data_IF_218843112312
#
_entry.id   IF_218843112312
#
_cell.length_a   1.000
_cell.length_b   1.000
_cell.length_c   1.000
_cell.angle_alpha   90.00
_cell.angle_beta   90.00
_cell.angle_gamma   90.00
#
_symmetry.space_group_name_H-M   'P 1'
#
loop_
_entity.id
_entity.type
_entity.pdbx_description
1 polymer ?
#
# COMPACT_ATOMS: atom_id res chain seq x y z
N UNK A 1 40.85 35.42 69.83
CA UNK A 1 41.00 33.67 68.99
C UNK A 1 39.36 33.28 69.00
N UNK A 2 38.47 34.19 69.19
CA UNK A 2 36.76 33.57 69.14
C UNK A 2 35.86 34.06 67.76
N UNK A 3 36.32 34.94 66.67
CA UNK A 3 36.21 35.74 65.36
C UNK A 3 36.20 34.41 63.95
N UNK A 4 37.10 33.75 64.41
CA UNK A 4 37.41 32.90 63.11
C UNK A 4 36.87 31.81 63.28
N UNK A 5 36.28 30.92 64.24
CA UNK A 5 35.37 29.83 64.64
C UNK A 5 34.09 30.17 63.85
N UNK A 6 33.60 31.31 63.96
CA UNK A 6 32.20 31.49 63.66
C UNK A 6 32.18 32.08 61.92
N UNK A 7 33.34 32.28 61.45
CA UNK A 7 33.27 32.39 60.08
C UNK A 7 33.17 31.33 59.10
N UNK A 8 34.24 30.37 60.10
CA UNK A 8 34.35 28.99 59.13
C UNK A 8 33.00 27.61 59.22
N UNK A 9 32.15 28.15 60.45
CA UNK A 9 31.37 27.08 60.70
C UNK A 9 30.17 27.97 59.58
N UNK A 10 30.03 29.34 59.45
CA UNK A 10 28.89 29.93 58.26
C UNK A 10 29.32 29.72 56.88
N UNK A 11 30.41 29.74 56.66
CA UNK A 11 31.12 29.06 55.17
C UNK A 11 31.00 27.72 55.28
N UNK A 12 31.06 26.50 55.88
CA UNK A 12 30.51 25.19 55.82
C UNK A 12 29.27 24.91 55.80
N UNK A 13 28.57 26.38 56.33
CA UNK A 13 26.91 25.68 56.48
C UNK A 13 26.30 26.30 55.07
N UNK A 14 26.88 27.66 54.32
CA UNK A 14 26.31 28.23 53.24
C UNK A 14 26.78 27.14 52.16
N UNK A 15 28.31 25.94 52.15
CA UNK A 15 28.52 25.68 50.72
C UNK A 15 27.93 24.27 51.14
N UNK A 16 27.24 23.83 52.13
CA UNK A 16 26.83 22.79 52.80
C UNK A 16 25.28 22.99 52.14
N UNK A 17 24.82 24.41 52.22
CA UNK A 17 23.13 24.45 51.80
C UNK A 17 23.07 24.54 50.03
N UNK A 18 24.29 24.95 49.61
CA UNK A 18 24.86 25.03 48.19
C UNK A 18 24.47 24.16 47.18
N UNK A 19 25.57 22.84 48.14
CA UNK A 19 25.48 21.26 46.96
C UNK A 19 24.32 20.70 47.90
N UNK A 20 23.90 20.88 48.60
CA UNK A 20 22.22 20.24 48.84
C UNK A 20 21.34 20.58 47.77
N UNK A 21 21.19 22.00 47.34
CA UNK A 21 20.34 22.65 46.42
C UNK A 21 20.62 22.29 45.10
N UNK A 22 22.09 22.07 44.83
CA UNK A 22 22.30 21.23 43.73
C UNK A 22 22.67 20.06 43.26
N UNK A 23 22.52 19.44 44.39
CA UNK A 23 22.18 17.90 44.09
C UNK A 23 20.28 17.32 44.03
N UNK A 24 19.47 18.28 45.26
CA UNK A 24 18.04 18.22 44.65
C UNK A 24 17.81 18.36 43.23
N UNK A 25 18.79 19.53 42.51
CA UNK A 25 18.01 20.21 41.49
C UNK A 25 18.93 19.41 40.54
N UNK A 26 19.94 18.35 40.83
CA UNK A 26 20.26 17.46 39.53
C UNK A 26 19.26 16.15 39.72
N UNK A 27 18.87 15.99 40.57
CA UNK A 27 17.47 14.62 41.40
C UNK A 27 16.31 15.04 40.19
N UNK A 28 15.70 16.07 40.31
CA UNK A 28 14.85 16.16 40.07
C UNK A 28 14.90 16.54 38.43
N UNK A 29 15.99 17.20 37.76
CA UNK A 29 16.42 17.09 36.74
C UNK A 29 16.08 15.98 35.83
N UNK A 30 16.76 14.70 36.67
CA UNK A 30 16.76 13.67 36.08
C UNK A 30 15.14 12.26 36.37
N UNK A 31 14.77 13.34 37.13
CA UNK A 31 13.81 12.40 37.58
C UNK A 31 12.37 13.02 36.30
N UNK A 32 12.41 14.38 35.84
CA UNK A 32 11.67 14.79 34.68
C UNK A 32 12.42 14.26 33.52
N UNK A 33 13.59 14.03 32.72
CA UNK A 33 14.20 13.51 31.92
C UNK A 33 13.44 11.73 31.67
N UNK A 34 13.60 11.09 33.16
CA UNK A 34 12.97 9.63 33.19
C UNK A 34 11.71 9.59 32.69
N UNK A 35 11.07 10.80 33.52
CA UNK A 35 9.35 10.92 32.96
C UNK A 35 9.26 11.09 31.60
N UNK A 36 9.86 12.41 30.60
CA UNK A 36 9.88 12.40 29.57
C UNK A 36 9.69 11.21 28.22
N UNK A 37 10.96 10.28 28.95
CA UNK A 37 11.84 8.92 28.16
C UNK A 37 10.85 7.96 28.73
N UNK A 38 10.06 7.93 29.57
CA UNK A 38 8.69 6.80 30.14
C UNK A 38 7.60 7.32 28.95
N UNK A 39 7.24 8.69 29.00
CA UNK A 39 6.08 9.03 28.08
C UNK A 39 6.15 8.93 26.33
N UNK A 40 7.31 9.40 25.73
CA UNK A 40 8.12 9.21 24.43
C UNK A 40 7.77 6.97 24.55
N UNK A 41 8.29 6.33 25.27
CA UNK A 41 8.30 5.55 24.99
C UNK A 41 7.12 4.64 25.09
N UNK A 42 6.11 5.60 26.22
CA UNK A 42 4.46 4.64 26.33
C UNK A 42 3.96 5.07 25.11
N UNK A 43 3.70 6.59 24.22
CA UNK A 43 3.44 7.00 23.30
C UNK A 43 3.87 6.53 21.53
N UNK A 44 5.15 6.10 22.04
CA UNK A 44 5.63 5.03 20.56
C UNK A 44 5.24 3.75 20.83
N UNK A 45 4.89 3.00 21.98
CA UNK A 45 4.19 1.63 22.22
C UNK A 45 2.78 1.74 21.97
N UNK A 46 2.19 2.98 22.77
CA UNK A 46 0.27 2.98 22.04
C UNK A 46 0.17 3.21 20.47
N UNK A 47 1.51 4.20 19.63
CA UNK A 47 1.40 4.33 18.19
C UNK A 47 1.72 2.94 17.57
N UNK A 48 2.75 2.18 18.24
CA UNK A 48 2.58 0.89 17.44
C UNK A 48 1.64 -0.33 17.93
N UNK A 49 0.92 -0.35 19.25
CA UNK A 49 -0.42 -0.98 19.31
C UNK A 49 -1.50 -0.61 18.25
N UNK A 50 -1.57 0.76 18.09
CA UNK A 50 -2.61 1.36 17.17
C UNK A 50 -2.27 0.62 15.36
N UNK A 51 -0.99 1.03 15.08
CA UNK A 51 -0.71 0.53 13.74
C UNK A 51 -1.05 -1.17 13.20
N UNK A 52 -0.67 -1.79 14.62
CA UNK A 52 -0.64 -3.39 14.32
C UNK A 52 -2.45 -3.59 14.69
N UNK A 53 -3.05 -3.34 15.64
CA UNK A 53 -4.42 -3.18 15.45
C UNK A 53 -5.11 -3.08 14.38
N UNK A 54 -4.63 -1.92 13.42
CA UNK A 54 -5.36 -1.15 11.73
C UNK A 54 -4.89 -1.96 11.11
N UNK A 55 -3.40 -2.80 11.00
CA UNK A 55 -3.49 -3.88 10.09
C UNK A 55 -4.23 -5.24 10.10
N UNK A 56 -4.12 -5.61 11.30
CA UNK A 56 -5.16 -6.86 11.67
C UNK A 56 -6.73 -6.58 11.23
N UNK A 57 -7.54 -5.27 11.73
CA UNK A 57 -8.59 -4.88 10.79
C UNK A 57 -8.65 -5.07 9.33
N UNK A 58 -7.69 -4.15 8.74
CA UNK A 58 -7.78 -4.49 7.08
C UNK A 58 -7.17 -6.16 6.75
N UNK A 59 -6.52 -6.71 7.33
CA UNK A 59 -6.43 -7.92 7.00
C UNK A 59 -7.66 -8.66 7.09
N UNK A 60 -8.27 -8.45 8.15
CA UNK A 60 -9.52 -9.40 8.42
C UNK A 60 -11.05 -8.90 7.24
N UNK A 61 -10.88 -7.55 7.11
CA UNK A 61 -11.87 -6.82 6.23
C UNK A 61 -11.27 -7.85 5.01
N UNK A 62 -9.78 -7.31 4.29
CA UNK A 62 -10.07 -7.95 3.43
C UNK A 62 -9.74 -9.49 3.20
N UNK A 63 -9.68 -10.56 3.75
CA UNK A 63 -10.29 -11.82 3.70
C UNK A 63 -11.43 -12.36 3.91
N UNK A 64 -12.24 -11.35 4.46
CA UNK A 64 -13.90 -11.66 4.24
C UNK A 64 -13.95 -11.11 2.86
N UNK A 65 -13.75 -10.11 2.26
CA UNK A 65 -13.77 -9.78 0.68
C UNK A 65 -13.47 -10.41 0.02
N UNK A 66 -12.67 -11.30 0.05
CA UNK A 66 -11.37 -12.02 -0.86
C UNK A 66 -12.32 -13.70 -0.84
N UNK A 67 -12.01 -13.97 0.21
CA UNK A 67 -13.08 -15.54 0.66
C UNK A 67 -14.74 -15.33 0.04
N UNK A 68 -15.31 -14.32 -0.17
CA UNK A 68 -16.51 -14.04 -0.33
C UNK A 68 -16.78 -13.60 -1.67
N UNK A 69 -15.77 -13.11 -2.93
CA UNK A 69 -15.71 -13.32 -3.86
C UNK A 69 -15.17 -15.01 -4.12
N UNK A 70 -14.61 -15.84 -3.81
CA UNK A 70 -14.40 -17.13 -4.08
C UNK A 70 -15.25 -18.00 -3.55
N UNK A 71 -15.80 -18.18 -2.26
CA UNK A 71 -16.94 -19.21 -1.92
C UNK A 71 -18.27 -18.69 -2.30
N UNK A 72 -19.03 -17.64 -2.73
CA UNK A 72 -20.05 -17.02 -3.34
C UNK A 72 -20.60 -17.04 -4.38
N UNK A 73 -19.03 -16.55 -5.07
CA UNK A 73 -18.77 -16.41 -6.97
C UNK A 73 -18.82 -17.34 -8.05
N UNK A 74 -17.23 -17.28 -7.31
CA UNK A 74 -16.08 -17.92 -8.40
C UNK A 74 -16.24 -19.67 -8.26
N UNK A 75 -15.85 -20.41 -7.08
CA UNK A 75 -16.09 -21.68 -6.64
C UNK A 75 -17.07 -21.87 -6.61
N UNK A 76 -18.28 -21.87 -6.72
CA UNK A 76 -19.46 -22.91 -7.09
C UNK A 76 -19.78 -22.88 -8.75
N UNK A 77 -19.53 -21.57 -9.38
CA UNK A 77 -18.81 -21.70 -10.71
C UNK A 77 -17.75 -22.34 -11.64
N UNK A 78 -17.40 -23.06 -10.66
CA UNK A 78 -16.29 -23.64 -11.02
C UNK A 78 -14.82 -22.86 -12.33
N UNK A 79 -15.03 -21.49 -11.25
CA UNK A 79 -13.91 -20.49 -12.02
C UNK A 79 -13.36 -20.03 -10.96
N UNK A 80 -11.85 -20.31 -11.19
CA UNK A 80 -10.61 -20.09 -10.66
C UNK A 80 -9.86 -18.16 -10.79
N UNK A 81 -9.74 -17.97 -9.45
CA UNK A 81 -8.76 -16.60 -9.39
C UNK A 81 -7.45 -16.63 -9.56
N UNK A 82 -6.86 -17.98 -9.74
CA UNK A 82 -5.24 -18.07 -10.32
C UNK A 82 -4.31 -18.08 -9.13
N UNK A 83 -3.59 -18.53 -9.19
CA UNK A 83 -2.25 -18.90 -7.86
C UNK A 83 -2.77 -20.32 -6.95
N UNK A 84 -2.77 -20.18 -5.60
CA UNK A 84 -2.58 -21.29 -5.31
C UNK A 84 -4.32 -21.47 -4.70
N UNK A 85 -5.11 -20.91 -4.16
CA UNK A 85 -6.22 -20.77 -4.09
C UNK A 85 -7.07 -21.33 -5.75
N UNK A 86 -7.07 -20.54 -6.95
CA UNK A 86 -7.13 -21.20 -7.93
C UNK A 86 -6.50 -22.54 -8.41
N UNK A 87 -5.58 -23.43 -7.99
CA UNK A 87 -5.18 -24.65 -7.96
C UNK A 87 -6.05 -25.67 -6.65
N UNK A 88 -6.10 -24.87 -5.54
CA UNK A 88 -7.09 -25.34 -3.97
C UNK A 88 -8.08 -25.12 -4.54
N UNK A 89 -9.30 -24.42 -5.82
CA UNK A 89 -10.75 -24.96 -5.94
C UNK A 89 -10.58 -26.40 -7.34
N UNK A 90 -9.46 -26.38 -8.56
CA UNK A 90 -9.14 -27.11 -9.01
C UNK A 90 -8.94 -28.63 -8.55
N UNK A 91 -8.38 -28.44 -7.20
CA UNK A 91 -8.34 -29.67 -6.59
C UNK A 91 -9.39 -30.21 -5.50
N UNK A 92 -10.48 -29.02 -5.18
CA UNK A 92 -11.70 -29.48 -4.34
C UNK A 92 -12.42 -30.20 -5.33
N UNK A 93 -12.84 -29.74 -6.97
CA UNK A 93 -13.51 -30.49 -7.66
C UNK A 93 -13.34 -31.84 -8.22
N UNK A 94 -11.74 -32.15 -8.26
CA UNK A 94 -11.59 -33.40 -8.51
C UNK A 94 -11.31 -34.38 -7.61
N UNK A 95 -10.50 -34.12 -6.26
CA UNK A 95 -10.73 -34.85 -4.67
C UNK A 95 -11.60 -34.95 -3.69
N UNK A 96 -12.22 -34.06 -3.91
CA UNK A 96 -13.14 -33.95 -3.28
C UNK A 96 -13.16 -33.62 -1.49
N UNK A 97 -12.28 -33.18 -1.45
CA UNK A 97 -11.88 -31.94 -0.03
C UNK A 97 -12.22 -30.41 -0.20
N UNK A 98 -12.51 -29.59 0.83
CA UNK A 98 -12.91 -28.39 0.70
C UNK A 98 -11.90 -27.21 0.66
N UNK A 99 -12.24 -26.54 -0.38
CA UNK A 99 -10.97 -25.35 -1.20
C UNK A 99 -10.43 -24.68 -0.48
N UNK A 100 -10.80 -24.32 0.97
CA UNK A 100 -10.29 -24.14 2.47
C UNK A 100 -9.03 -25.10 2.51
N UNK A 101 -9.75 -26.28 3.17
CA UNK A 101 -8.50 -27.16 3.30
C UNK A 101 -7.08 -27.45 2.27
N UNK A 102 -7.45 -27.32 1.36
CA UNK A 102 -6.51 -27.54 -0.06
C UNK A 102 -5.44 -26.16 -0.21
N UNK A 103 -6.44 -24.86 0.06
CA UNK A 103 -5.59 -23.92 0.04
C UNK A 103 -4.32 -23.67 1.43
N UNK A 104 -5.01 -23.89 2.83
CA UNK A 104 -4.40 -23.88 3.46
C UNK A 104 -2.89 -25.14 3.29
N UNK A 105 -3.19 -26.25 2.79
CA UNK A 105 -2.07 -27.51 2.84
C UNK A 105 -1.08 -26.72 2.37
N UNK A 106 -1.69 -26.56 0.99
CA UNK A 106 -0.31 -25.52 -0.21
C UNK A 106 0.11 -24.68 -0.06
N UNK A 107 -0.25 -23.78 1.29
CA UNK A 107 0.59 -22.47 1.99
C UNK A 107 1.95 -23.33 2.71
N UNK A 108 1.25 -23.91 3.34
CA UNK A 108 2.50 -24.80 4.14
C UNK A 108 4.22 -24.53 3.84
N UNK A 109 4.50 -25.01 2.82
CA UNK A 109 5.76 -24.95 1.79
C UNK A 109 6.12 -23.24 1.44
N UNK A 110 4.92 -22.65 1.41
CA UNK A 110 5.15 -21.40 0.87
C UNK A 110 5.41 -20.29 1.92
N UNK A 111 4.43 -20.55 3.46
CA UNK A 111 4.90 -19.97 4.65
C UNK A 111 6.41 -20.07 4.85
N UNK A 112 6.76 -21.86 4.88
CA UNK A 112 8.21 -22.03 5.40
C UNK A 112 9.35 -21.33 4.53
N UNK A 113 9.21 -20.88 3.25
CA UNK A 113 10.05 -20.33 2.51
C UNK A 113 10.01 -18.22 2.93
N UNK A 114 8.81 -18.42 2.78
CA UNK A 114 8.82 -17.00 3.14
C UNK A 114 8.84 -16.53 4.41
N UNK A 115 9.14 -17.29 5.56
CA UNK A 115 9.22 -16.97 6.92
C UNK A 115 10.93 -16.88 6.89
N UNK A 116 11.66 -17.85 5.93
CA UNK A 116 13.13 -17.64 5.90
C UNK A 116 13.69 -16.38 4.90
N UNK A 117 12.83 -15.88 4.29
CA UNK A 117 12.99 -14.74 3.54
C UNK A 117 12.70 -13.29 4.01
N UNK A 118 11.71 -13.39 4.27
CA UNK A 118 11.31 -11.83 5.14
C UNK A 118 10.86 -11.93 6.28
N UNK A 119 11.35 -13.46 7.47
CA UNK A 119 11.15 -12.97 8.73
C UNK A 119 9.79 -13.45 9.51
N UNK A 120 9.63 -13.50 10.76
CA UNK A 120 8.57 -13.34 11.17
C UNK A 120 7.56 -12.82 11.41
N UNK A 121 7.82 -11.27 11.07
CA UNK A 121 7.00 -10.35 11.35
C UNK A 121 6.33 -9.81 10.55
N UNK A 122 6.39 -10.37 9.18
CA UNK A 122 5.41 -10.27 7.95
C UNK A 122 4.88 -11.81 7.94
N UNK A 123 5.51 -12.90 7.83
CA UNK A 123 4.61 -14.17 8.03
C UNK A 123 3.44 -14.43 9.17
N UNK A 124 4.25 -14.17 10.41
CA UNK A 124 2.24 -14.07 11.44
C UNK A 124 1.39 -13.43 10.62
N UNK A 125 0.94 -12.29 10.09
CA UNK A 125 0.21 -11.33 9.49
C UNK A 125 -0.29 -12.51 8.50
N UNK A 126 0.69 -12.84 7.39
CA UNK A 126 0.20 -13.62 6.33
C UNK A 126 0.01 -14.95 6.95
N UNK A 127 0.20 -15.99 7.61
CA UNK A 127 -0.26 -16.58 8.26
C UNK A 127 -1.76 -16.82 8.68
N UNK A 128 -2.44 -15.42 9.62
CA UNK A 128 -3.78 -14.89 9.87
C UNK A 128 -4.65 -14.81 8.59
N UNK A 129 -4.25 -14.02 7.71
CA UNK A 129 -4.65 -13.94 6.25
C UNK A 129 -5.01 -15.57 5.76
N UNK A 130 -4.17 -16.23 6.01
CA UNK A 130 -4.05 -17.82 5.27
C UNK A 130 -5.35 -18.32 5.86
N UNK A 131 -5.24 -18.56 7.37
CA UNK A 131 -6.20 -19.04 8.09
C UNK A 131 -7.79 -18.51 8.16
N UNK A 132 -7.63 -17.25 8.18
CA UNK A 132 -9.27 -16.52 7.57
C UNK A 132 -9.54 -16.98 6.33
N UNK A 133 -8.93 -16.96 5.49
CA UNK A 133 -9.15 -17.13 3.98
C UNK A 133 -9.20 -18.70 3.80
N UNK A 134 -9.01 -19.60 4.27
CA UNK A 134 -9.07 -20.76 4.32
C UNK A 134 -10.39 -21.41 4.95
N UNK A 135 -10.83 -20.57 6.06
CA UNK A 135 -12.10 -20.84 7.13
C UNK A 135 -13.04 -19.91 6.54
N UNK A 136 -12.73 -18.85 6.02
CA UNK A 136 -14.01 -17.84 5.31
C UNK A 136 -14.45 -18.19 3.96
N UNK A 137 -14.07 -18.68 3.13
CA UNK A 137 -14.10 -19.32 1.78
C UNK A 137 -15.02 -20.78 1.97
N UNK A 138 -14.47 -21.69 3.16
CA UNK A 138 -15.17 -22.56 2.79
C UNK A 138 -16.75 -22.47 3.75
N UNK A 139 -16.82 -21.49 4.60
CA UNK A 139 -18.45 -20.60 5.38
C UNK A 139 -18.67 -20.35 4.28
N UNK A 140 -18.32 -19.20 3.08
CA UNK A 140 -19.05 -18.87 1.99
C UNK A 140 -19.72 -19.86 0.75
N UNK A 141 -19.06 -20.65 0.73
CA UNK A 141 -18.86 -22.00 -0.12
C UNK A 141 -20.14 -22.63 0.32
N UNK A 142 -20.58 -22.82 1.57
CA UNK A 142 -21.90 -22.85 2.08
C UNK A 142 -22.99 -22.32 1.59
N UNK A 143 -23.37 -21.24 1.12
CA UNK A 143 -24.00 -19.93 0.67
C UNK A 143 -23.67 -19.45 -0.77
N UNK A 144 -23.07 -20.61 -1.25
CA UNK A 144 -22.50 -20.28 -3.28
C UNK A 144 -23.80 -20.30 -4.01
N UNK A 145 -23.66 -19.29 -4.98
CA UNK A 145 -24.82 -18.73 -5.71
C UNK A 145 -24.45 -19.26 -7.16
N UNK A 146 -25.01 -20.38 -7.53
CA UNK A 146 -25.20 -21.16 -8.35
C UNK A 146 -26.37 -20.46 -9.31
N UNK A 147 -25.92 -20.71 -10.70
CA UNK A 147 -27.15 -20.42 -11.70
C UNK A 147 -27.27 -18.76 -11.99
N UNK A 148 -26.51 -18.10 -11.69
CA UNK A 148 -26.43 -16.42 -12.13
C UNK A 148 -25.94 -16.75 -13.31
N UNK A 149 -25.86 -15.31 -14.16
CA UNK A 149 -25.26 -15.84 -15.67
C UNK A 149 -23.72 -15.18 -15.24
N UNK A 150 -22.96 -16.25 -16.15
CA UNK A 150 -21.51 -16.45 -16.06
C UNK A 150 -20.59 -14.99 -15.99
N UNK A 151 -21.08 -13.75 -16.75
CA UNK A 151 -20.17 -12.33 -16.73
C UNK A 151 -20.78 -11.65 -15.16
N UNK A 152 -21.93 -11.93 -14.74
CA UNK A 152 -22.37 -10.82 -13.73
C UNK A 152 -21.48 -11.88 -12.60
N UNK A 153 -21.63 -12.69 -12.72
CA UNK A 153 -20.57 -14.05 -11.46
C UNK A 153 -19.23 -13.36 -11.77
N UNK A 154 -18.33 -13.61 -12.79
CA UNK A 154 -16.98 -13.08 -13.08
C UNK A 154 -17.05 -11.44 -12.60
N UNK A 155 -17.72 -10.56 -12.92
CA UNK A 155 -17.65 -9.16 -12.80
C UNK A 155 -17.62 -9.33 -10.97
N UNK A 156 -18.58 -9.58 -10.43
CA UNK A 156 -18.97 -9.40 -8.77
C UNK A 156 -17.91 -10.41 -7.91
N UNK A 157 -17.66 -11.50 -8.24
CA UNK A 157 -16.80 -12.19 -7.53
C UNK A 157 -15.44 -11.36 -7.77
N UNK A 158 -15.04 -11.22 -9.08
CA UNK A 158 -13.59 -10.53 -9.31
C UNK A 158 -13.30 -8.99 -8.69
N UNK A 159 -14.61 -8.62 -8.81
CA UNK A 159 -14.57 -7.17 -7.64
C UNK A 159 -14.01 -7.33 -6.57
N UNK A 160 -15.01 -8.38 -5.48
CA UNK A 160 -14.51 -8.42 -4.29
C UNK A 160 -13.01 -9.56 -4.19
N UNK A 161 -12.78 -9.91 -4.86
CA UNK A 161 -11.14 -11.06 -4.45
C UNK A 161 -10.40 -9.63 -4.95
N UNK A 162 -10.53 -8.85 -5.89
CA UNK A 162 -9.43 -8.07 -6.36
C UNK A 162 -9.31 -7.20 -4.95
N UNK A 163 -10.69 -6.74 -4.50
CA UNK A 163 -10.80 -5.51 -3.46
C UNK A 163 -9.93 -5.89 -2.20
N UNK A 164 -10.38 -6.96 -2.05
CA UNK A 164 -9.86 -8.18 -0.83
C UNK A 164 -8.46 -8.01 -0.92
N UNK A 165 -7.92 -8.72 -2.10
CA UNK A 165 -6.17 -8.78 -2.25
C UNK A 165 -5.82 -7.35 -2.26
N UNK A 166 -6.17 -6.45 -2.38
CA UNK A 166 -5.36 -5.31 -2.89
C UNK A 166 -5.47 -4.70 -1.50
N UNK A 167 -6.40 -5.36 -0.18
CA UNK A 167 -6.63 -4.50 1.15
C UNK A 167 -5.69 -5.22 2.12
N UNK A 168 -5.48 -6.81 1.72
CA UNK A 168 -4.64 -7.61 2.61
C UNK A 168 -3.09 -7.02 2.05
N UNK A 169 -2.80 -6.81 1.08
CA UNK A 169 -1.45 -6.30 0.37
C UNK A 169 -1.18 -4.64 0.74
N UNK A 170 -2.19 -4.28 1.23
CA UNK A 170 -2.22 -2.46 1.70
C UNK A 170 -1.88 -2.86 3.45
N UNK A 171 -2.04 -4.00 3.97
CA UNK A 171 -1.97 -4.34 5.41
C UNK A 171 -0.83 -4.29 5.74
N UNK A 172 0.54 -4.87 4.34
CA UNK A 172 1.87 -5.27 4.73
C UNK A 172 1.50 -7.14 4.76
N UNK A 173 0.20 -7.34 4.21
CA UNK A 173 0.42 -9.37 4.61
C UNK A 173 0.21 -9.87 3.19
N UNK A 174 0.30 -10.71 3.06
CA UNK A 174 -0.48 -11.76 1.73
C UNK A 174 -1.61 -12.55 1.66
N UNK A 175 -2.50 -12.73 0.72
CA UNK A 175 -3.48 -13.61 1.58
C UNK A 175 -2.99 -15.06 1.23
N UNK A 176 -1.82 -15.11 0.75
CA UNK A 176 -1.16 -16.60 1.25
C UNK A 176 -1.14 -17.02 -0.60
N UNK A 177 -0.31 -18.19 -0.71
CA UNK A 177 -0.11 -18.76 -2.26
C UNK A 177 1.17 -18.08 -3.03
N UNK A 178 0.36 -17.87 -4.45
CA UNK A 178 1.26 -16.85 -5.28
C UNK A 178 1.95 -15.66 -4.89
N UNK A 179 1.12 -15.08 -4.02
CA UNK A 179 1.05 -13.56 -3.66
C UNK A 179 2.98 -13.81 -2.99
N UNK A 180 3.07 -15.01 -2.11
CA UNK A 180 5.06 -14.86 -1.58
C UNK A 180 5.78 -14.97 -2.93
N UNK A 181 5.74 -15.76 -3.56
CA UNK A 181 5.94 -15.89 -5.10
C UNK A 181 6.51 -14.61 -5.55
N UNK A 182 5.27 -14.09 -5.97
CA UNK A 182 5.50 -12.31 -6.26
C UNK A 182 5.84 -11.57 -6.16
N UNK A 183 5.43 -11.71 -4.68
CA UNK A 183 6.64 -10.66 -3.66
C UNK A 183 8.40 -10.67 -4.10
N UNK A 184 8.68 -12.07 -3.85
CA UNK A 184 9.72 -12.46 -4.31
C UNK A 184 10.46 -12.15 -5.54
N UNK A 185 9.28 -12.22 -6.49
CA UNK A 185 9.93 -11.77 -7.90
C UNK A 185 9.71 -10.41 -8.16
N UNK A 186 9.09 -9.53 -7.05
CA UNK A 186 9.50 -7.84 -7.38
C UNK A 186 10.49 -7.85 -7.09
N UNK A 187 11.18 -8.79 -5.91
CA UNK A 187 12.70 -7.86 -5.39
C UNK A 187 13.64 -7.98 -6.72
N UNK A 188 13.56 -9.05 -7.68
CA UNK A 188 13.96 -9.24 -9.19
C UNK A 188 13.44 -8.62 -9.94
N UNK A 189 12.32 -7.90 -10.40
CA UNK A 189 11.90 -7.22 -11.04
C UNK A 189 11.06 -6.26 -10.45
N UNK A 190 11.66 -5.18 -10.22
CA UNK A 190 10.82 -3.77 -9.19
C UNK A 190 10.03 -2.92 -10.54
N UNK A 191 10.77 -3.08 -11.17
CA UNK A 191 9.96 -2.03 -12.60
C UNK A 191 9.03 -2.10 -12.80
N UNK A 192 8.10 -3.59 -12.47
CA UNK A 192 6.93 -3.79 -12.87
C UNK A 192 5.79 -4.22 -12.03
N UNK A 193 4.46 -3.73 -12.27
CA UNK A 193 3.56 -3.66 -11.52
C UNK A 193 3.65 -4.83 -10.65
N UNK A 194 2.84 -4.98 -9.76
CA UNK A 194 2.36 -6.12 -8.65
C UNK A 194 1.53 -7.03 -9.68
N UNK A 195 0.05 -5.96 -10.19
CA UNK A 195 -0.63 -6.67 -10.63
C UNK A 195 -0.33 -7.90 -12.09
N UNK A 196 1.22 -7.59 -13.08
CA UNK A 196 1.59 -7.74 -13.75
C UNK A 196 2.30 -9.43 -13.35
N UNK A 197 2.85 -9.00 -12.41
CA UNK A 197 3.50 -10.64 -11.77
C UNK A 197 2.53 -11.24 -11.55
N UNK A 198 1.29 -11.29 -10.74
CA UNK A 198 0.32 -12.12 -10.55
C UNK A 198 -0.44 -12.26 -11.79
N UNK A 199 -0.73 -11.60 -13.24
CA UNK A 199 -1.39 -12.31 -14.06
C UNK A 199 -0.24 -13.30 -15.17
N UNK A 200 0.76 -13.12 -14.82
CA UNK A 200 1.11 -13.97 -15.38
C UNK A 200 1.58 -15.53 -15.03
N UNK A 201 1.89 -15.46 -13.35
CA UNK A 201 1.93 -16.41 -12.46
C UNK A 201 0.38 -17.66 -12.89
N UNK A 202 -0.62 -16.66 -12.64
CA UNK A 202 -2.08 -17.37 -12.90
C UNK A 202 -2.23 -17.94 -14.34
N UNK A 203 -1.60 -17.68 -15.11
CA UNK A 203 -2.00 -17.94 -16.70
C UNK A 203 -1.80 -19.22 -16.68
N UNK A 204 -0.49 -20.01 -15.49
CA UNK A 204 -0.47 -21.23 -16.28
C UNK A 204 -1.78 -22.16 -15.01
N UNK A 205 -2.51 -21.27 -14.12
CA UNK A 205 -3.33 -21.83 -13.78
C UNK A 205 -4.65 -21.91 -13.90
N UNK A 206 -4.99 -21.19 -14.95
CA UNK A 206 -5.83 -20.96 -16.34
C UNK A 206 -5.60 -22.05 -17.64
N UNK A 207 -4.55 -22.00 -17.89
CA UNK A 207 -4.53 -22.79 -18.64
C UNK A 207 -4.43 -24.50 -18.20
N UNK A 208 -4.17 -24.44 -16.98
CA UNK A 208 -4.87 -26.05 -16.31
C UNK A 208 -5.95 -26.10 -16.14
N UNK A 209 -6.68 -25.15 -15.42
CA UNK A 209 -7.95 -25.25 -15.05
C UNK A 209 -9.05 -24.88 -16.61
N UNK A 210 -9.09 -24.70 -17.78
CA UNK A 210 -9.07 -25.12 -19.23
C UNK A 210 -9.62 -26.72 -19.41
N UNK A 211 -8.06 -27.45 -18.81
CA UNK A 211 -8.43 -28.55 -19.66
C UNK A 211 -9.18 -29.72 -18.20
N UNK A 212 -8.73 -29.34 -16.90
CA UNK A 212 -9.12 -30.16 -15.83
C UNK A 212 -10.72 -30.07 -16.18
N UNK A 213 -11.50 -29.37 -16.52
CA UNK A 213 -12.86 -28.70 -16.49
C UNK A 213 -13.39 -29.12 -17.90
N UNK A 214 -12.52 -29.10 -18.82
CA UNK A 214 -12.95 -29.67 -20.15
C UNK A 214 -13.98 -28.82 -20.67
N UNK A 215 -13.81 -27.36 -20.04
CA UNK A 215 -14.34 -26.42 -21.15
C UNK A 215 -13.65 -24.79 -21.28
N UNK A 216 -13.47 -24.52 -22.61
CA UNK A 216 -12.73 -23.47 -23.12
C UNK A 216 -13.29 -22.33 -22.63
N UNK A 217 -14.46 -22.41 -22.28
CA UNK A 217 -15.48 -21.46 -21.66
C UNK A 217 -15.00 -20.76 -20.21
N UNK A 218 -14.79 -21.69 -19.65
CA UNK A 218 -14.71 -21.83 -17.97
C UNK A 218 -13.18 -20.94 -17.78
N UNK A 219 -12.31 -21.56 -19.04
CA UNK A 219 -10.73 -21.18 -18.59
C UNK A 219 -10.69 -19.45 -19.46
N UNK A 220 -12.03 -18.76 -20.75
CA UNK A 220 -11.82 -17.39 -20.67
C UNK A 220 -12.44 -16.78 -20.09
N UNK A 221 -13.28 -17.37 -18.78
CA UNK A 221 -14.28 -16.29 -17.87
C UNK A 221 -12.99 -16.71 -16.52
N UNK A 222 -12.31 -17.49 -16.27
CA UNK A 222 -11.10 -17.77 -15.11
C UNK A 222 -10.06 -16.40 -15.83
N UNK A 223 -9.68 -16.31 -16.94
CA UNK A 223 -8.71 -15.66 -17.46
C UNK A 223 -9.12 -13.87 -17.20
N UNK A 224 -10.59 -14.16 -17.54
CA UNK A 224 -11.19 -12.54 -17.41
C UNK A 224 -11.32 -12.02 -16.01
N UNK A 225 -11.47 -13.15 -15.39
CA UNK A 225 -11.55 -12.62 -13.48
C UNK A 225 -9.94 -12.51 -13.20
N UNK A 226 -9.20 -13.22 -13.63
CA UNK A 226 -7.75 -12.63 -13.07
C UNK A 226 -7.38 -11.19 -13.77
N UNK A 227 -7.61 -10.76 -14.37
CA UNK A 227 -7.45 -9.59 -15.55
C UNK A 227 -8.20 -8.66 -14.52
N UNK A 228 -9.21 -8.87 -14.08
CA UNK A 228 -10.64 -7.76 -13.31
C UNK A 228 -9.80 -8.08 -12.22
N UNK A 229 -9.57 -8.84 -11.15
CA UNK A 229 -9.08 -8.77 -9.75
C UNK A 229 -7.22 -7.88 -10.20
N UNK A 230 -6.66 -7.68 -11.03
CA UNK A 230 -5.46 -7.02 -11.54
C UNK A 230 -5.90 -5.85 -11.24
N UNK A 231 -6.78 -5.33 -12.12
CA UNK A 231 -7.24 -3.95 -12.29
C UNK A 231 -7.79 -3.31 -10.77
N UNK A 232 -8.31 -3.97 -10.00
CA UNK A 232 -9.08 -3.91 -9.08
C UNK A 232 -8.21 -3.61 -8.29
N UNK A 233 -7.41 -4.77 -8.12
CA UNK A 233 -6.14 -4.67 -7.03
C UNK A 233 -5.16 -3.20 -7.06
N UNK A 234 -4.76 -2.96 -8.63
CA UNK A 234 -3.83 -1.64 -8.89
C UNK A 234 -4.67 -0.61 -8.31
N UNK A 235 -6.16 -0.46 -8.74
CA UNK A 235 -7.08 0.46 -7.55
C UNK A 235 -7.16 0.21 -6.29
N UNK A 236 -6.80 -0.14 -5.32
CA UNK A 236 -6.71 -0.22 -3.93
C UNK A 236 -5.28 0.10 -3.88
N UNK A 237 -4.48 -0.28 -4.44
CA UNK A 237 -3.11 0.02 -3.80
C UNK A 237 -2.67 0.65 -4.25
N UNK A 238 -2.78 1.38 -5.39
CA UNK A 238 -2.05 2.44 -5.93
C UNK A 238 -2.93 3.87 -5.94
N UNK A 239 -4.44 4.05 -5.95
CA UNK A 239 -5.95 4.60 -6.55
C UNK A 239 -5.67 4.98 -7.96
N UNK A 240 -6.75 6.22 -7.88
CA UNK A 240 -6.90 6.72 -8.70
C UNK A 240 -6.06 7.90 -9.18
N UNK A 241 -4.88 8.09 -8.15
CA UNK A 241 -4.20 9.19 -8.54
C UNK A 241 -3.03 9.54 -9.30
N UNK A 242 -3.08 8.88 -10.32
CA UNK A 242 -2.16 8.74 -11.85
C UNK A 242 -1.81 11.04 -11.20
N UNK A 243 -0.85 11.41 -10.79
CA UNK A 243 -0.23 12.31 -11.25
C UNK A 243 0.20 12.76 -12.68
N UNK A 244 0.05 13.97 -13.04
CA UNK A 244 0.32 14.25 -14.94
C UNK A 244 2.17 15.26 -13.79
N UNK A 245 2.57 14.92 -15.22
CA UNK A 245 3.36 15.97 -15.04
C UNK A 245 3.13 17.03 -16.10
N UNK A 246 3.67 18.37 -15.83
CA UNK A 246 2.81 19.41 -16.92
C UNK A 246 4.23 20.19 -16.92
N UNK A 247 4.60 20.48 -18.29
CA UNK A 247 5.37 21.62 -18.82
C UNK A 247 4.97 22.73 -19.07
N UNK A 248 5.07 23.72 -18.50
CA UNK A 248 4.39 25.15 -19.50
C UNK A 248 4.99 26.02 -19.96
N UNK A 249 5.04 26.50 -21.29
CA UNK A 249 5.97 27.34 -22.08
C UNK A 249 5.14 28.43 -22.25
N UNK A 250 4.97 29.72 -21.08
CA UNK A 250 4.31 30.95 -21.76
C UNK A 250 4.91 32.23 -21.69
N UNK A 251 4.45 33.14 -22.43
CA UNK A 251 4.85 34.14 -22.57
C UNK A 251 4.78 34.70 -21.37
N UNK A 252 4.45 34.66 -20.77
CA UNK A 252 4.11 35.67 -18.94
C UNK A 252 4.22 34.69 -17.60
N UNK A 253 5.30 34.18 -17.56
CA UNK A 253 5.62 33.19 -16.35
C UNK A 253 5.32 33.11 -14.94
N UNK A 254 5.72 34.52 -14.74
CA UNK A 254 5.16 35.27 -13.64
C UNK A 254 3.83 35.14 -13.23
N UNK A 255 2.96 35.75 -13.64
CA UNK A 255 1.54 36.06 -13.52
C UNK A 255 0.82 34.65 -13.59
N UNK A 256 1.16 33.66 -14.52
CA UNK A 256 0.87 31.96 -14.82
C UNK A 256 1.30 31.63 -13.38
N UNK A 257 2.08 31.78 -12.81
CA UNK A 257 2.75 30.88 -11.64
C UNK A 257 2.48 31.47 -10.34
N UNK A 258 1.86 32.86 -10.55
CA UNK A 258 1.04 33.40 -9.00
C UNK A 258 -0.38 32.92 -8.83
N UNK A 259 -1.01 32.35 -9.93
CA UNK A 259 -1.87 31.58 -10.19
C UNK A 259 -2.32 30.10 -10.09
N UNK A 260 -0.84 29.58 -10.33
CA UNK A 260 -1.01 28.49 -10.29
C UNK A 260 -0.95 27.81 -8.48
N UNK A 261 0.12 28.97 -8.16
CA UNK A 261 0.76 28.63 -6.60
C UNK A 261 -0.51 29.18 -5.60
N UNK A 262 -1.50 30.03 -6.17
CA UNK A 262 -2.83 30.65 -5.27
C UNK A 262 -4.02 29.70 -5.73
N UNK A 263 -4.29 29.91 -6.66
CA UNK A 263 -5.74 29.10 -7.19
C UNK A 263 -5.78 27.89 -7.18
N UNK A 264 -4.68 27.58 -7.99
CA UNK A 264 -4.95 25.49 -7.85
C UNK A 264 -4.29 24.85 -7.01
N UNK A 265 -3.26 25.66 -6.26
CA UNK A 265 -2.44 25.06 -5.00
C UNK A 265 -1.76 23.99 -5.02
N UNK A 266 -1.30 24.14 -5.90
CA UNK A 266 0.06 22.88 -6.41
C UNK A 266 1.73 24.02 -6.52
N UNK A 267 2.58 22.97 -5.87
CA UNK A 267 4.31 22.96 -6.24
C UNK A 267 4.29 23.17 -7.67
N UNK A 268 5.32 23.93 -8.13
CA UNK A 268 5.64 24.18 -9.33
C UNK A 268 7.19 24.39 -9.38
N UNK A 269 8.16 24.10 -10.23
CA UNK A 269 9.21 24.57 -10.33
C UNK A 269 9.98 25.49 -11.57
N UNK A 270 10.34 26.65 -11.74
CA UNK A 270 10.73 27.24 -13.09
C UNK A 270 11.96 26.53 -14.15
N UNK A 271 11.96 26.43 -14.50
CA UNK A 271 12.83 25.18 -15.14
C UNK A 271 13.52 26.79 -16.60
N UNK A 272 15.10 27.22 -16.53
CA UNK A 272 15.40 28.01 -17.74
C UNK A 272 15.98 27.50 -18.82
N UNK A 273 14.93 27.38 -20.40
CA UNK A 273 15.22 27.14 -21.44
C UNK A 273 15.98 28.52 -22.14
N UNK A 274 16.52 27.78 -23.92
CA UNK A 274 16.97 28.96 -24.61
C UNK A 274 16.25 28.17 -26.04
N UNK A 275 15.22 28.90 -26.51
CA UNK A 275 14.65 28.46 -27.57
C UNK A 275 15.65 28.44 -28.79
N UNK A 276 15.46 26.75 -29.34
CA UNK A 276 16.55 26.77 -30.41
C UNK A 276 16.17 27.37 -31.63
N UNK A 277 15.41 27.74 -31.93
CA UNK A 277 14.96 29.12 -33.34
C UNK A 277 15.69 30.35 -33.16
N UNK A 278 14.69 30.58 -32.11
CA UNK A 278 14.71 32.20 -31.55
C UNK A 278 16.14 32.67 -30.82
N UNK A 279 17.06 31.50 -30.28
CA UNK A 279 17.72 31.87 -29.36
C UNK A 279 17.23 33.15 -27.92
N UNK A 280 16.06 33.03 -27.78
CA UNK A 280 15.55 33.88 -26.71
C UNK A 280 15.97 33.23 -25.65
N UNK A 281 15.97 33.63 -23.83
CA UNK A 281 15.77 32.79 -22.79
C UNK A 281 14.15 32.72 -22.93
N UNK A 282 13.79 31.47 -22.10
CA UNK A 282 12.44 31.26 -21.91
C UNK A 282 12.05 30.61 -20.75
N UNK A 283 11.65 30.45 -19.73
CA UNK A 283 11.19 30.36 -18.78
C UNK A 283 10.28 29.32 -19.02
N UNK A 284 10.04 27.89 -17.90
CA UNK A 284 9.47 26.82 -18.17
C UNK A 284 8.98 26.51 -16.85
N UNK A 285 7.49 26.52 -17.16
CA UNK A 285 6.98 26.27 -15.76
C UNK A 285 6.83 24.53 -15.55
N UNK A 286 7.82 23.57 -15.22
CA UNK A 286 7.22 22.61 -14.13
C UNK A 286 6.73 22.45 -13.35
N UNK A 287 5.37 21.63 -13.22
CA UNK A 287 4.85 21.12 -12.12
C UNK A 287 4.24 19.66 -12.30
N UNK A 288 3.91 19.26 -11.28
CA UNK A 288 3.47 18.44 -11.12
C UNK A 288 1.32 18.21 -10.59
N UNK A 289 0.44 17.59 -10.63
CA UNK A 289 -0.53 17.82 -10.60
C UNK A 289 -1.45 16.54 -10.36
N UNK A 290 -2.31 16.88 -9.44
CA UNK A 290 -3.18 15.12 -9.65
C UNK A 290 -4.07 15.24 -10.91
N UNK A 291 -4.34 14.08 -11.65
CA UNK A 291 -5.56 14.08 -12.65
C UNK A 291 -6.55 14.74 -12.74
N UNK A 292 -7.38 15.12 -10.73
CA UNK A 292 -8.60 15.79 -11.05
C UNK A 292 -8.50 17.25 -10.63
N UNK A 293 -6.82 17.90 -11.03
CA UNK A 293 -6.71 19.28 -10.30
C UNK A 293 -6.47 19.60 -12.17
N UNK A 294 -5.92 18.92 -13.22
CA UNK A 294 -5.40 18.72 -14.25
C UNK A 294 -6.42 19.67 -15.08
N UNK A 295 -7.83 19.84 -15.12
CA UNK A 295 -8.60 20.40 -15.78
C UNK A 295 -8.55 22.06 -15.42
N UNK A 296 -8.44 21.93 -13.93
CA UNK A 296 -8.64 23.36 -13.49
C UNK A 296 -7.33 24.21 -14.39
N UNK A 297 -6.14 23.87 -14.32
CA UNK A 297 -4.77 24.04 -14.31
C UNK A 297 -4.84 24.41 -16.03
N UNK A 298 -5.25 23.38 -16.90
CA UNK A 298 -5.37 23.96 -18.34
C UNK A 298 -6.15 25.00 -18.59
N UNK A 299 -7.51 25.06 -18.19
CA UNK A 299 -8.73 26.28 -17.93
C UNK A 299 -7.68 27.23 -17.51
N UNK A 300 -7.43 27.46 -16.28
CA UNK A 300 -6.52 28.52 -15.90
C UNK A 300 -5.18 29.00 -16.59
N UNK A 301 -4.36 28.18 -17.59
CA UNK A 301 -3.29 28.46 -18.44
C UNK A 301 -3.92 29.22 -19.67
N UNK A 302 -5.15 29.00 -20.26
CA UNK A 302 -5.79 29.08 -21.63
C UNK A 302 -6.69 30.53 -21.37
N UNK A 303 -6.78 30.85 -19.73
CA UNK A 303 -7.41 32.31 -19.89
C UNK A 303 -6.64 33.22 -19.81
N UNK A 304 -5.09 32.91 -18.90
CA UNK A 304 -4.01 33.70 -18.36
C UNK A 304 -3.34 34.03 -20.33
N UNK A 305 -3.35 32.97 -20.53
CA UNK A 305 -2.04 32.72 -22.05
C UNK A 305 -2.77 31.86 -22.73
N UNK A 306 -3.44 32.71 -23.86
CA UNK A 306 -3.88 31.81 -25.34
C UNK A 306 -2.98 31.26 -26.23
N UNK A 307 -1.78 31.59 -25.95
CA UNK A 307 -0.47 31.33 -27.08
C UNK A 307 -0.01 30.51 -25.87
N UNK A 308 0.30 30.34 -24.74
CA UNK A 308 1.05 29.38 -23.78
C UNK A 308 0.69 27.85 -24.26
N UNK A 309 1.97 27.30 -24.60
CA UNK A 309 2.18 25.90 -24.79
C UNK A 309 2.29 24.59 -23.66
N UNK A 310 1.26 23.56 -23.22
CA UNK A 310 1.70 23.29 -22.57
C UNK A 310 2.17 21.12 -22.95
N UNK A 311 2.69 20.74 -22.15
CA UNK A 311 3.34 19.32 -22.45
C UNK A 311 2.45 18.51 -21.44
N UNK A 312 1.73 17.58 -21.25
CA UNK A 312 1.18 16.48 -20.58
C UNK A 312 1.47 15.34 -20.37
N UNK A 313 2.23 15.23 -19.20
CA UNK A 313 2.97 13.67 -19.48
C UNK A 313 2.21 12.46 -18.55
N UNK A 314 1.57 11.51 -18.30
CA UNK A 314 1.64 10.65 -17.28
C UNK A 314 3.27 10.09 -16.17
N UNK A 315 2.64 10.66 -14.99
CA UNK A 315 4.01 10.52 -14.28
C UNK A 315 3.23 8.79 -13.10
N UNK A 316 4.16 8.13 -13.55
CA UNK A 316 3.53 6.37 -13.10
C UNK A 316 4.06 6.09 -11.59
N UNK A 317 4.99 7.27 -11.02
CA UNK A 317 5.61 6.91 -10.35
C UNK A 317 6.11 8.00 -9.39
N UNK A 318 5.75 8.78 -8.14
CA UNK A 318 5.92 9.82 -7.92
C UNK A 318 5.85 9.63 -6.31
N UNK A 319 7.13 10.36 -5.59
CA UNK A 319 6.95 10.04 -4.50
C UNK A 319 7.87 11.47 -3.50
N UNK A 320 6.91 11.62 -2.63
CA UNK A 320 7.22 12.86 -1.33
C UNK A 320 5.90 13.67 -1.99
N UNK A 321 5.77 14.98 -1.11
CA UNK A 321 4.76 15.88 -1.29
C UNK A 321 3.75 15.32 -1.22
N UNK A 322 3.18 15.23 -0.01
CA UNK A 322 1.39 14.10 -0.61
C UNK A 322 1.42 13.39 -1.61
N UNK A 323 1.78 12.86 -2.27
CA UNK A 323 2.19 11.81 -3.20
C UNK A 323 2.63 10.18 -2.72
N UNK A 324 3.08 9.65 -3.29
CA UNK A 324 3.60 8.24 -2.73
C UNK A 324 4.67 8.68 -1.51
N UNK A 325 4.96 7.84 -0.25
CA UNK A 325 5.42 7.81 0.87
C UNK A 325 6.82 7.29 -0.08
N UNK A 326 8.19 8.34 0.02
CA UNK A 326 9.63 7.96 0.18
C UNK A 326 10.04 6.67 0.71
N UNK A 327 9.44 6.64 1.97
CA UNK A 327 10.14 5.75 2.53
C UNK A 327 9.39 4.28 3.00
N UNK A 328 8.62 4.13 1.55
CA UNK A 328 7.86 2.75 1.58
C UNK A 328 8.44 1.93 1.13
N UNK A 329 10.12 1.33 1.33
CA UNK A 329 10.89 0.27 1.38
C UNK A 329 10.19 -0.67 1.17
N UNK A 330 10.21 -1.81 -0.15
CA UNK A 330 10.27 -3.04 -0.20
C UNK A 330 9.12 -3.59 0.37
N UNK A 331 7.60 -3.60 0.12
CA UNK A 331 6.65 -4.71 0.13
C UNK A 331 7.51 -5.77 -0.62
#
# INVERSE_FOLDING_TARGET
MHNYISLQSVLLYQNSSKNAKKSINAAGLSILQKRRISIMVFHGIYNRIKTELSKLILILIGSLLYSAGIGLFLEPNSLTSGGVMGISIILSHTVGYSTGSWYLVLNIPLIIIGFYKFGAGFISHTFIAILLNSFFTDFFRSFGISGLEMIPTVVVGSLLVGAGLGTVIRAGATTGGMDIVVKLLRNKYPSMKTSTLFILVDLLVVATSGVVFGSYNLAIYSFITILLNGRVMDFILYGTDEARLVYIVSTCPEELLSHILKDVAIGATILSGTGAYSNHHKDIIMCVVRKRKAPKLQALVKTIDSHAFMIITSANEIYGEGYKNIQVDSI
#
